data_IF_535019379391
#
_entry.id   IF_535019379391
#
_cell.length_a   1.000
_cell.length_b   1.000
_cell.length_c   1.000
_cell.angle_alpha   90.00
_cell.angle_beta   90.00
_cell.angle_gamma   90.00
#
_symmetry.space_group_name_H-M   'P 1'
#
loop_
_entity.id
_entity.type
_entity.pdbx_description
1 polymer ?
#
# COMPACT_ATOMS: atom_id res chain seq x y z
N UNK A 1 23.01 -21.30 70.62
CA UNK A 1 23.46 -20.57 70.61
C UNK A 1 23.29 -19.10 69.95
N UNK A 2 23.72 -18.15 70.81
CA UNK A 2 23.08 -16.33 70.78
C UNK A 2 23.06 -15.98 69.58
N UNK A 3 22.03 -15.28 69.00
CA UNK A 3 22.50 -14.62 67.93
C UNK A 3 23.08 -13.21 67.92
N UNK A 4 24.28 -12.96 67.88
CA UNK A 4 24.51 -11.61 68.01
C UNK A 4 23.91 -10.95 66.22
N UNK A 5 23.70 -9.28 66.60
CA UNK A 5 23.57 -8.18 66.07
C UNK A 5 24.51 -8.60 64.46
N UNK A 6 25.53 -8.88 64.72
CA UNK A 6 26.49 -9.32 63.55
C UNK A 6 26.27 -10.43 62.51
N UNK A 7 25.55 -11.29 63.38
CA UNK A 7 25.05 -12.47 62.76
C UNK A 7 23.86 -12.00 62.15
N UNK A 8 22.98 -11.79 62.67
CA UNK A 8 21.62 -11.29 61.70
C UNK A 8 22.07 -10.35 60.37
N UNK A 9 22.90 -9.11 60.66
CA UNK A 9 23.49 -8.20 59.80
C UNK A 9 23.98 -9.61 58.95
N UNK A 10 24.79 -10.21 58.67
CA UNK A 10 25.75 -10.95 58.02
C UNK A 10 24.76 -11.91 57.23
N UNK A 11 23.79 -12.46 57.79
CA UNK A 11 22.20 -13.20 57.24
C UNK A 11 21.62 -12.50 56.40
N UNK A 12 21.36 -11.21 56.74
CA UNK A 12 20.21 -10.57 56.16
C UNK A 12 21.57 -9.92 54.63
N UNK A 13 22.30 -9.82 54.94
CA UNK A 13 23.34 -9.07 53.23
C UNK A 13 23.33 -10.78 52.89
N UNK A 14 23.66 -11.58 53.29
CA UNK A 14 23.54 -13.16 52.02
C UNK A 14 22.39 -13.53 51.56
N UNK A 15 20.85 -13.43 51.97
CA UNK A 15 20.00 -12.99 51.56
C UNK A 15 19.72 -12.41 50.70
N UNK A 16 19.90 -10.88 51.06
CA UNK A 16 19.84 -9.53 50.10
C UNK A 16 20.62 -9.97 48.69
N UNK A 17 21.48 -10.33 49.13
CA UNK A 17 22.67 -10.67 47.89
C UNK A 17 22.25 -11.80 47.06
N UNK A 18 21.84 -12.56 47.35
CA UNK A 18 21.68 -13.61 47.11
C UNK A 18 20.04 -13.44 45.59
N UNK A 19 18.89 -12.70 47.03
CA UNK A 19 18.36 -12.15 45.98
C UNK A 19 18.53 -11.29 44.82
N UNK A 20 19.15 -10.83 44.80
CA UNK A 20 19.84 -9.62 44.15
C UNK A 20 20.25 -10.31 42.40
N UNK A 21 21.50 -11.12 43.11
CA UNK A 21 21.90 -11.66 42.26
C UNK A 21 20.73 -13.00 41.24
N UNK A 22 19.73 -13.60 42.23
CA UNK A 22 18.79 -14.06 41.24
C UNK A 22 18.22 -13.09 40.45
N UNK A 23 17.39 -12.21 40.95
CA UNK A 23 17.13 -11.28 40.34
C UNK A 23 17.61 -10.61 39.07
N UNK A 24 18.95 -10.60 39.20
CA UNK A 24 19.85 -10.21 38.09
C UNK A 24 19.87 -10.81 36.82
N UNK A 25 20.09 -12.84 37.57
CA UNK A 25 20.40 -13.52 36.58
C UNK A 25 19.05 -14.16 35.95
N UNK A 26 17.63 -13.58 36.14
CA UNK A 26 16.42 -13.58 35.41
C UNK A 26 16.55 -12.64 34.78
N UNK A 27 16.80 -11.66 34.64
CA UNK A 27 16.47 -10.23 33.96
C UNK A 27 17.67 -10.29 32.43
N UNK A 28 18.47 -11.37 32.20
CA UNK A 28 19.36 -11.89 31.19
C UNK A 28 17.70 -12.66 30.73
N UNK A 29 17.01 -11.65 30.01
CA UNK A 29 16.28 -12.43 29.23
C UNK A 29 16.40 -13.48 28.27
N UNK A 30 15.63 -14.47 28.58
CA UNK A 30 15.80 -15.68 27.14
C UNK A 30 15.04 -14.68 26.21
N UNK A 31 15.36 -15.27 25.12
CA UNK A 31 14.38 -14.57 23.86
C UNK A 31 12.88 -15.60 24.70
N UNK A 32 12.06 -14.43 24.14
CA UNK A 32 10.55 -14.97 24.49
C UNK A 32 10.55 -16.04 23.78
N UNK A 33 10.24 -17.39 24.32
CA UNK A 33 9.60 -18.47 22.91
C UNK A 33 8.48 -17.88 22.06
N UNK A 34 8.49 -18.30 21.04
CA UNK A 34 7.59 -17.91 20.17
C UNK A 34 6.16 -18.59 19.90
N UNK A 35 5.19 -17.21 20.64
CA UNK A 35 4.13 -17.84 20.76
C UNK A 35 3.25 -18.69 19.11
N UNK A 36 2.68 -19.90 19.69
CA UNK A 36 1.89 -20.66 19.03
C UNK A 36 0.31 -20.34 18.91
N UNK A 37 -0.13 -19.67 18.27
CA UNK A 37 -1.74 -19.05 18.21
C UNK A 37 -2.48 -20.47 17.32
N UNK A 38 -4.01 -20.58 17.70
CA UNK A 38 -4.76 -20.91 16.82
C UNK A 38 -5.53 -20.16 16.46
N UNK A 39 -5.54 -19.07 16.38
CA UNK A 39 -6.38 -17.40 15.46
C UNK A 39 -5.86 -16.31 16.97
N UNK A 40 -6.24 -15.57 16.30
CA UNK A 40 -5.42 -14.27 16.78
C UNK A 40 -6.94 -12.98 15.99
N UNK A 41 -7.38 -12.61 17.11
CA UNK A 41 -8.28 -11.56 16.82
C UNK A 41 -7.70 -10.24 17.38
N UNK A 42 -7.17 -9.32 16.36
CA UNK A 42 -6.89 -8.09 16.37
C UNK A 42 -7.27 -7.31 15.27
N UNK A 43 -7.32 -5.98 15.61
CA UNK A 43 -7.67 -4.56 14.56
C UNK A 43 -6.29 -4.69 13.30
N UNK A 44 -5.19 -4.81 13.62
CA UNK A 44 -3.81 -4.80 13.53
C UNK A 44 -2.72 -5.78 14.16
N UNK A 45 -1.87 -6.01 13.24
CA UNK A 45 -0.47 -6.47 12.84
C UNK A 45 0.73 -5.48 12.36
N UNK A 46 1.62 -5.15 13.58
CA UNK A 46 2.88 -5.11 12.28
C UNK A 46 4.07 -5.97 12.30
N UNK A 47 4.73 -6.08 11.22
CA UNK A 47 5.65 -6.59 11.16
C UNK A 47 6.82 -5.80 11.04
N UNK A 48 7.75 -5.64 11.92
CA UNK A 48 9.32 -5.02 11.75
C UNK A 48 10.19 -5.61 12.33
N UNK A 49 11.39 -4.72 11.72
CA UNK A 49 12.85 -5.03 11.62
C UNK A 49 13.48 -4.91 13.04
N UNK A 50 14.36 -6.07 13.53
CA UNK A 50 15.15 -5.43 14.83
C UNK A 50 15.62 -4.19 15.26
N UNK A 51 15.58 -3.17 14.44
CA UNK A 51 15.68 -1.88 14.97
C UNK A 51 14.71 -0.97 15.03
N UNK A 52 13.29 -1.61 14.75
CA UNK A 52 12.04 -0.97 14.76
C UNK A 52 11.42 -0.51 13.25
N UNK A 53 12.19 -0.64 12.71
CA UNK A 53 11.87 -0.39 10.89
C UNK A 53 10.47 -1.45 10.87
N UNK A 54 9.47 0.11 10.07
CA UNK A 54 8.34 -0.69 9.73
C UNK A 54 8.05 -1.52 8.25
N UNK A 55 7.91 -3.06 8.13
CA UNK A 55 8.17 -3.64 7.36
C UNK A 55 6.76 -4.23 6.67
N UNK A 56 5.51 -4.13 6.73
CA UNK A 56 4.27 -4.65 6.89
C UNK A 56 3.17 -4.30 7.49
N UNK A 57 2.26 -3.81 7.60
CA UNK A 57 0.80 -3.97 8.10
C UNK A 57 0.22 -4.61 7.92
N UNK A 58 -0.46 -5.31 8.36
CA UNK A 58 -1.79 -6.09 8.15
C UNK A 58 -3.06 -5.63 8.87
N UNK A 59 -3.85 -5.16 8.36
CA UNK A 59 -5.20 -4.12 9.07
C UNK A 59 -6.55 -4.43 8.64
N UNK A 60 -7.42 -3.81 9.40
CA UNK A 60 -8.96 -3.34 9.20
C UNK A 60 -9.16 -2.19 8.59
N UNK A 61 -10.09 -1.74 8.64
CA UNK A 61 -9.92 -0.15 8.01
C UNK A 61 -10.14 0.50 8.57
N UNK A 62 -10.55 0.70 9.93
CA UNK A 62 -10.20 1.43 11.24
C UNK A 62 -8.46 2.09 11.17
N UNK A 63 -7.42 0.90 11.58
CA UNK A 63 -6.36 0.94 11.94
C UNK A 63 -5.25 0.76 10.56
N UNK A 64 -6.05 1.08 9.54
CA UNK A 64 -4.95 0.95 7.73
C UNK A 64 -4.23 2.27 8.10
N UNK A 65 -2.93 2.17 7.65
CA UNK A 65 -1.82 3.21 7.63
C UNK A 65 -2.32 4.23 6.82
N UNK A 66 -1.70 5.62 7.00
CA UNK A 66 -2.00 6.64 6.27
C UNK A 66 -0.47 6.35 5.07
N UNK A 67 -0.51 7.23 4.26
CA UNK A 67 1.22 7.14 3.12
C UNK A 67 2.05 7.64 4.33
N UNK A 68 2.72 6.50 4.42
CA UNK A 68 4.21 6.06 4.85
C UNK A 68 5.29 6.66 3.77
N UNK A 69 5.96 8.28 4.21
CA UNK A 69 6.86 8.63 3.46
C UNK A 69 7.93 8.92 4.59
N UNK A 70 9.03 9.15 4.23
CA UNK A 70 10.26 9.24 4.79
C UNK A 70 10.11 9.68 6.60
N UNK A 71 9.62 7.87 6.75
CA UNK A 71 9.53 8.26 8.43
C UNK A 71 8.37 8.90 9.05
N UNK A 72 7.43 9.46 8.10
CA UNK A 72 6.24 10.55 8.46
C UNK A 72 5.18 9.90 7.69
N UNK A 73 3.60 9.87 8.55
CA UNK A 73 2.71 9.40 8.32
C UNK A 73 1.73 10.46 7.83
N UNK A 74 1.27 10.53 6.64
CA UNK A 74 0.32 11.63 6.04
C UNK A 74 -1.05 10.69 5.97
N UNK A 75 -2.09 11.63 5.82
CA UNK A 75 -3.03 10.70 5.58
C UNK A 75 -3.94 10.63 4.64
N UNK A 76 -3.76 9.03 4.40
CA UNK A 76 -4.48 8.94 3.08
C UNK A 76 -5.60 9.31 2.12
N UNK A 77 -5.93 10.22 1.69
CA UNK A 77 -6.74 10.89 1.02
C UNK A 77 -8.21 9.82 0.94
N UNK A 78 -7.76 8.74 0.43
CA UNK A 78 -9.07 7.88 0.56
C UNK A 78 -9.04 6.41 0.41
N UNK A 79 -8.61 5.79 1.47
CA UNK A 79 -8.09 4.14 2.11
C UNK A 79 -9.43 3.80 2.65
N UNK A 80 -10.38 3.73 1.51
CA UNK A 80 -11.38 2.23 2.78
C UNK A 80 -11.60 1.23 2.65
N UNK A 81 -10.08 0.39 2.29
CA UNK A 81 -10.11 -0.79 2.17
C UNK A 81 -9.08 -1.14 3.84
N UNK A 82 -9.49 -2.36 3.85
CA UNK A 82 -8.60 -3.26 4.62
C UNK A 82 -7.35 -4.34 3.83
N UNK A 83 -6.52 -4.27 4.66
CA UNK A 83 -5.63 -5.46 3.58
C UNK A 83 -3.91 -5.39 4.40
N UNK A 84 -3.43 -5.32 3.52
CA UNK A 84 -1.70 -5.32 3.69
C UNK A 84 -0.95 -4.02 2.87
N UNK A 85 -0.24 -3.80 3.66
CA UNK A 85 0.55 -2.50 3.62
C UNK A 85 2.31 -3.13 3.64
N UNK A 86 3.12 -2.83 2.79
CA UNK A 86 4.32 -3.06 2.65
C UNK A 86 5.26 -2.05 2.51
N UNK A 87 6.15 -2.00 3.26
CA UNK A 87 7.40 -1.05 2.81
C UNK A 87 8.67 -1.96 2.85
N UNK A 88 9.65 -0.72 2.37
CA UNK A 88 11.24 -0.84 1.57
C UNK A 88 11.73 -0.79 3.05
N UNK A 89 13.15 -1.14 2.97
CA UNK A 89 14.07 -1.38 3.74
C UNK A 89 14.43 -0.30 4.81
N UNK A 90 14.07 1.19 3.94
CA UNK A 90 13.66 2.62 4.44
C UNK A 90 13.04 2.78 4.80
N UNK A 91 11.54 1.57 5.16
CA UNK A 91 10.60 2.21 5.84
C UNK A 91 9.24 2.86 5.11
N UNK A 92 9.68 2.97 4.15
CA UNK A 92 8.99 3.97 2.47
C UNK A 92 7.81 2.77 2.16
N UNK A 93 6.55 3.20 2.08
CA UNK A 93 5.20 2.80 1.54
C UNK A 93 5.72 2.15 -0.12
N UNK A 94 6.03 0.60 -0.30
CA UNK A 94 6.35 -0.08 -1.48
C UNK A 94 5.44 -0.45 -1.95
N UNK A 95 3.80 -0.61 -1.92
CA UNK A 95 2.28 -1.34 -2.26
C UNK A 95 1.57 -1.78 -1.47
N UNK A 96 0.81 -2.16 -1.74
CA UNK A 96 0.07 -3.23 -0.80
C UNK A 96 -0.99 -3.98 -1.64
N UNK A 97 -1.58 -5.17 -1.03
CA UNK A 97 -2.72 -5.78 -1.16
C UNK A 97 -4.04 -5.52 -0.10
N UNK A 98 -5.27 -4.89 -0.45
CA UNK A 98 -6.19 -4.26 -0.37
C UNK A 98 -7.15 -4.50 -0.71
N UNK A 99 -8.47 -4.70 -0.38
CA UNK A 99 -9.57 -4.97 0.08
C UNK A 99 -10.96 -4.43 0.26
N UNK A 100 -12.09 -3.95 -0.22
CA UNK A 100 -13.00 -3.59 0.71
C UNK A 100 -14.42 -4.52 -0.20
N UNK A 101 -15.70 -3.91 -0.08
CA UNK A 101 -16.83 -4.29 -0.75
C UNK A 101 -17.94 -4.39 0.48
N UNK A 102 -19.14 -4.48 -0.35
CA UNK A 102 -20.60 -3.82 0.24
C UNK A 102 -21.87 -3.83 -0.01
N UNK A 103 -22.58 -2.96 0.34
CA UNK A 103 -23.79 -2.49 -0.19
C UNK A 103 -23.39 -1.42 0.39
N UNK A 104 -23.66 -0.04 -0.50
CA UNK A 104 -23.46 1.35 -0.16
C UNK A 104 -24.73 2.05 -1.23
N UNK A 105 -25.54 2.36 -0.59
CA UNK A 105 -26.66 3.18 -1.39
C UNK A 105 -27.43 1.96 -1.96
N UNK A 106 -27.55 1.00 -1.72
CA UNK A 106 -28.40 0.01 -2.12
C UNK A 106 -27.65 -0.67 -3.29
N UNK A 107 -26.22 0.01 -3.73
CA UNK A 107 -25.47 -0.62 -4.87
C UNK A 107 -24.52 -1.62 -4.64
N UNK A 108 -24.11 -2.76 -5.43
CA UNK A 108 -23.04 -3.67 -4.80
C UNK A 108 -21.80 -2.62 -5.58
N UNK A 109 -21.08 -2.64 -4.15
CA UNK A 109 -19.32 -2.29 -4.44
C UNK A 109 -18.37 -3.72 -4.16
N UNK A 110 -17.35 -3.67 -4.90
CA UNK A 110 -16.67 -4.83 -4.42
C UNK A 110 -14.96 -3.93 -4.78
N UNK A 111 -13.73 -4.36 -4.34
CA UNK A 111 -12.87 -3.70 -4.62
C UNK A 111 -11.58 -4.76 -3.82
N UNK A 112 -10.79 -4.96 -4.97
CA UNK A 112 -9.68 -5.76 -4.24
C UNK A 112 -8.08 -5.31 -5.09
N UNK A 113 -7.40 -4.83 -4.65
CA UNK A 113 -6.12 -4.05 -5.62
C UNK A 113 -4.98 -4.94 -4.94
N UNK A 114 -3.67 -5.53 -5.59
CA UNK A 114 -2.27 -5.60 -5.26
C UNK A 114 -1.60 -4.74 -6.13
N UNK A 115 -0.84 -3.56 -5.38
CA UNK A 115 -0.27 -2.47 -5.78
C UNK A 115 1.78 -2.77 -5.57
N UNK A 116 2.16 -2.22 -6.79
CA UNK A 116 3.69 -2.19 -6.54
C UNK A 116 3.94 -1.04 -6.66
N UNK A 117 4.71 -0.72 -5.94
CA UNK A 117 5.19 0.84 -5.93
C UNK A 117 6.52 1.89 -6.04
N UNK A 118 6.58 2.34 -7.50
CA UNK A 118 8.41 2.70 -7.34
C UNK A 118 9.01 3.16 -6.74
N UNK A 119 9.78 3.57 -6.01
CA UNK A 119 10.93 3.62 -5.31
C UNK A 119 10.94 5.50 -5.13
N UNK A 120 9.91 5.74 -3.88
CA UNK A 120 9.82 6.69 -4.12
C UNK A 120 8.32 7.45 -4.32
N UNK A 121 7.12 7.04 -5.07
CA UNK A 121 6.55 6.99 -6.13
C UNK A 121 5.54 6.09 -6.15
N UNK A 122 4.83 6.71 -6.90
CA UNK A 122 3.76 5.66 -6.66
C UNK A 122 3.33 4.65 -7.31
N UNK A 123 2.21 3.58 -8.15
CA UNK A 123 1.93 2.73 -8.49
C UNK A 123 2.82 2.40 -9.64
N UNK A 124 3.67 1.78 -10.34
CA UNK A 124 4.31 1.49 -10.94
C UNK A 124 3.61 -0.13 -12.06
N UNK A 125 3.47 -0.83 -11.26
CA UNK A 125 2.27 -2.34 -11.28
C UNK A 125 1.07 -2.38 -10.78
N UNK A 126 -0.03 -2.88 -11.20
CA UNK A 126 -1.75 -2.83 -10.67
C UNK A 126 -2.38 -4.44 -11.15
N UNK A 127 -2.79 -4.91 -10.27
CA UNK A 127 -3.87 -5.90 -10.30
C UNK A 127 -4.99 -5.43 -9.47
N UNK A 128 -5.90 -4.95 -10.33
CA UNK A 128 -7.45 -4.63 -10.42
C UNK A 128 -8.30 -4.88 -10.25
N UNK A 129 -9.26 -5.25 -9.69
CA UNK A 129 -10.73 -6.24 -9.71
C UNK A 129 -11.73 -4.67 -8.68
N UNK A 130 -12.59 -4.38 -9.37
CA UNK A 130 -13.44 -2.85 -9.28
C UNK A 130 -15.02 -3.16 -9.60
N UNK A 131 -15.83 -3.06 -8.37
CA UNK A 131 -17.68 -3.09 -8.76
C UNK A 131 -18.05 -1.80 -8.40
N UNK A 132 -18.83 -1.11 -8.74
CA UNK A 132 -19.64 -0.11 -8.43
C UNK A 132 -20.99 -0.42 -9.19
N UNK A 133 -22.00 -0.33 -8.72
CA UNK A 133 -23.11 -0.93 -9.30
C UNK A 133 -22.91 -1.89 -10.32
N UNK A 134 -23.59 -1.25 -11.75
CA UNK A 134 -23.81 -2.17 -12.99
C UNK A 134 -21.67 -1.82 -13.79
N UNK A 135 -21.15 -0.95 -13.24
CA UNK A 135 -19.41 -0.55 -13.58
C UNK A 135 -18.90 -1.53 -12.89
N UNK A 136 -17.95 -2.34 -14.28
CA UNK A 136 -16.99 -3.44 -13.36
C UNK A 136 -15.47 -2.64 -14.12
N UNK A 137 -14.80 -2.44 -13.52
CA UNK A 137 -13.43 -2.88 -14.15
C UNK A 137 -12.28 -3.06 -13.16
N UNK A 138 -12.06 -4.57 -14.33
CA UNK A 138 -10.81 -5.97 -13.63
C UNK A 138 -9.62 -6.06 -14.75
N UNK A 139 -8.33 -5.91 -14.18
CA UNK A 139 -7.13 -6.08 -15.05
C UNK A 139 -6.00 -5.70 -14.58
N UNK A 140 -5.16 -5.65 -15.27
CA UNK A 140 -3.04 -5.08 -14.98
C UNK A 140 -3.20 -4.34 -15.60
N UNK A 141 -2.51 -3.14 -14.86
CA UNK A 141 -1.95 -1.89 -15.54
C UNK A 141 -0.55 -1.76 -15.07
N UNK A 142 0.40 -1.52 -16.21
CA UNK A 142 1.72 -1.22 -16.35
C UNK A 142 1.61 0.71 -16.31
N UNK A 143 2.50 1.11 -15.62
CA UNK A 143 2.35 2.81 -15.67
C UNK A 143 3.95 3.10 -15.07
N UNK A 144 4.36 4.08 -16.15
CA UNK A 144 5.30 4.74 -16.09
C UNK A 144 5.48 5.60 -15.09
N UNK A 145 6.19 6.15 -13.88
CA UNK A 145 6.53 6.88 -13.09
C UNK A 145 7.49 7.97 -12.90
N UNK A 146 7.35 8.97 -12.81
CA UNK A 146 8.71 9.94 -12.97
C UNK A 146 10.32 9.32 -12.21
N UNK A 147 11.07 9.99 -12.38
CA UNK A 147 12.39 9.31 -11.65
C UNK A 147 12.48 10.24 -10.30
N UNK A 148 11.39 11.57 -9.87
CA UNK A 148 11.61 12.75 -9.21
C UNK A 148 10.86 12.05 -7.86
N UNK A 149 11.08 12.68 -6.93
CA UNK A 149 10.65 11.96 -5.64
C UNK A 149 8.83 12.91 -4.77
N UNK A 150 8.15 12.43 -4.82
CA UNK A 150 6.92 12.90 -5.03
C UNK A 150 7.35 13.72 -3.85
N UNK A 151 6.09 15.23 -3.76
CA UNK A 151 6.02 16.18 -2.77
C UNK A 151 4.57 15.82 -2.24
N UNK A 152 4.90 15.23 -1.20
CA UNK A 152 3.50 14.71 -0.25
C UNK A 152 2.56 15.71 0.43
N UNK A 153 3.57 17.01 0.56
CA UNK A 153 3.07 18.43 1.62
C UNK A 153 1.90 19.12 0.28
N UNK A 154 2.47 19.07 -1.08
CA UNK A 154 2.16 19.84 -2.29
C UNK A 154 1.22 19.07 -2.29
N UNK A 155 1.11 17.40 -3.09
CA UNK A 155 -0.22 17.04 -3.45
C UNK A 155 -0.85 17.08 -2.45
N UNK A 156 -1.09 17.15 -1.01
CA UNK A 156 -2.26 17.14 -0.14
C UNK A 156 -2.80 18.69 -0.83
N UNK A 157 -2.15 19.79 -0.85
CA UNK A 157 -2.55 21.11 -1.60
C UNK A 157 -3.16 21.03 -2.11
N UNK A 158 -3.21 20.73 -3.37
CA UNK A 158 -3.53 20.35 -4.52
C UNK A 158 -5.04 19.57 -4.54
N UNK A 159 -5.07 18.73 -4.03
CA UNK A 159 -6.21 17.82 -4.02
C UNK A 159 -7.58 18.66 -3.76
N UNK A 160 -7.86 19.68 -2.98
CA UNK A 160 -8.97 20.95 -2.67
C UNK A 160 -8.91 21.76 -3.51
N UNK A 161 -8.14 21.78 -4.80
CA UNK A 161 -8.10 23.10 -5.53
C UNK A 161 -9.10 22.74 -7.20
N UNK A 162 -9.37 23.74 -7.67
CA UNK A 162 -9.82 23.33 -8.82
C UNK A 162 -8.92 23.16 -10.40
N UNK A 163 -9.52 22.32 -10.69
CA UNK A 163 -8.64 21.52 -11.67
C UNK A 163 -8.25 23.18 -12.84
N UNK A 164 -7.31 22.79 -13.32
CA UNK A 164 -6.28 24.05 -14.56
C UNK A 164 -5.56 24.43 -14.47
N UNK A 165 -4.69 25.31 -15.50
CA UNK A 165 -3.30 24.83 -15.67
C UNK A 165 -2.22 25.37 -14.86
N UNK A 166 -2.75 25.97 -13.84
CA UNK A 166 -1.85 26.13 -12.91
C UNK A 166 -1.46 24.94 -11.74
N UNK A 167 -2.87 24.10 -11.41
CA UNK A 167 -2.89 22.91 -10.83
C UNK A 167 -2.29 21.61 -11.61
N UNK A 168 -2.27 22.04 -12.66
CA UNK A 168 -1.50 20.68 -13.58
C UNK A 168 -0.07 21.34 -13.62
N UNK A 169 0.39 22.68 -13.56
CA UNK A 169 2.17 22.89 -13.38
C UNK A 169 2.50 22.39 -12.16
N UNK A 170 1.94 22.70 -10.95
CA UNK A 170 2.07 22.27 -9.69
C UNK A 170 2.24 20.88 -9.35
N UNK A 171 1.43 20.08 -10.15
CA UNK A 171 1.26 18.52 -10.33
C UNK A 171 2.51 17.65 -10.24
N UNK A 172 2.55 18.85 -11.71
CA UNK A 172 4.21 18.16 -12.34
C UNK A 172 5.08 18.71 -11.67
N UNK A 173 5.39 19.56 -10.53
CA UNK A 173 6.46 19.92 -9.99
C UNK A 173 6.47 19.49 -8.57
N UNK A 174 5.29 18.61 -8.62
CA UNK A 174 5.14 17.96 -6.95
C UNK A 174 5.37 16.37 -7.35
N UNK A 175 5.98 15.71 -8.69
CA UNK A 175 6.15 14.86 -9.35
C UNK A 175 4.69 13.72 -9.11
N UNK A 176 4.00 13.89 -9.00
CA UNK A 176 2.76 13.26 -9.63
C UNK A 176 2.59 12.69 -11.31
N UNK A 177 3.33 12.95 -11.79
CA UNK A 177 3.25 13.02 -13.32
C UNK A 177 3.12 11.11 -13.61
N UNK A 178 2.32 10.72 -14.58
CA UNK A 178 1.83 9.02 -14.75
C UNK A 178 1.64 8.78 -16.55
N UNK A 179 2.39 7.96 -16.89
CA UNK A 179 2.00 7.68 -18.29
C UNK A 179 1.27 5.71 -18.03
N UNK A 180 0.51 5.71 -18.51
CA UNK A 180 0.21 4.01 -18.34
C UNK A 180 0.24 3.02 -19.57
N UNK A 181 1.39 2.66 -19.70
CA UNK A 181 1.82 1.92 -20.91
C UNK A 181 1.55 0.69 -21.34
N UNK A 182 0.53 0.02 -20.67
CA UNK A 182 0.13 -1.02 -20.91
C UNK A 182 -1.21 -1.24 -19.96
N UNK A 183 -2.66 -1.94 -20.23
CA UNK A 183 -3.83 -2.21 -19.59
C UNK A 183 -3.93 -3.56 -20.62
N UNK A 184 -4.07 -4.40 -19.52
CA UNK A 184 -5.38 -5.76 -19.87
C UNK A 184 -6.14 -5.96 -18.88
N UNK A 185 -7.36 -5.61 -19.40
CA UNK A 185 -8.65 -6.05 -18.73
C UNK A 185 -9.80 -5.57 -19.57
N UNK A 186 -10.90 -5.79 -18.84
CA UNK A 186 -12.08 -5.55 -19.06
C UNK A 186 -12.10 -3.87 -18.12
N UNK A 187 -13.04 -2.68 -19.22
CA UNK A 187 -13.22 -1.55 -18.76
C UNK A 187 -14.64 -1.47 -18.16
N UNK A 188 -15.10 -0.21 -17.83
CA UNK A 188 -16.21 0.33 -17.39
C UNK A 188 -17.08 0.14 -18.48
N UNK A 189 -16.73 0.15 -19.49
CA UNK A 189 -17.55 0.48 -20.91
C UNK A 189 -18.19 -1.02 -21.09
N UNK A 190 -18.13 -2.40 -20.43
CA UNK A 190 -17.69 -3.83 -20.98
C UNK A 190 -16.86 -4.01 -21.98
N UNK A 191 -15.94 -3.49 -22.81
CA UNK A 191 -15.08 -3.89 -23.48
C UNK A 191 -13.47 -4.70 -22.75
N UNK A 192 -13.50 -5.07 -23.22
CA UNK A 192 -12.16 -5.86 -22.91
C UNK A 192 -11.09 -5.82 -23.59
N UNK A 193 -9.69 -5.51 -23.32
CA UNK A 193 -8.66 -5.17 -24.28
C UNK A 193 -7.49 -5.55 -23.65
N UNK A 194 -6.19 -5.72 -24.64
CA UNK A 194 -4.94 -5.13 -24.13
C UNK A 194 -4.79 -3.88 -25.18
N UNK A 195 -4.16 -2.89 -24.35
CA UNK A 195 -4.22 -1.44 -24.82
C UNK A 195 -2.63 -0.92 -24.46
N UNK A 196 -2.06 -0.71 -25.44
CA UNK A 196 -0.66 -0.22 -25.22
C UNK A 196 -0.42 1.66 -25.43
N UNK A 197 0.03 1.91 -24.95
CA UNK A 197 0.61 3.59 -25.08
C UNK A 197 1.90 3.81 -25.32
N UNK A 198 2.03 4.91 -25.57
CA UNK A 198 3.39 5.46 -25.94
C UNK A 198 4.33 6.28 -24.48
N UNK A 199 5.33 6.73 -24.44
CA UNK A 199 5.69 7.41 -23.65
C UNK A 199 5.38 8.25 -22.56
N UNK A 200 4.48 8.79 -23.43
CA UNK A 200 3.24 10.11 -22.51
C UNK A 200 1.96 9.11 -22.21
N UNK A 201 1.65 8.07 -22.51
CA UNK A 201 0.55 7.12 -21.89
C UNK A 201 -0.60 7.09 -22.89
N UNK A 202 -0.19 7.51 -23.88
CA UNK A 202 -1.58 8.02 -25.51
C UNK A 202 -1.33 6.63 -25.34
N UNK A 203 -2.52 6.17 -25.78
CA UNK A 203 -2.84 4.73 -27.09
C UNK A 203 -2.55 5.09 -28.37
N UNK A 204 -1.54 3.70 -28.42
CA UNK A 204 -1.24 3.26 -29.94
C UNK A 204 -2.27 2.26 -30.53
N UNK A 205 -1.67 1.13 -29.69
CA UNK A 205 -2.53 -0.01 -30.10
C UNK A 205 -3.77 -0.31 -29.22
N UNK A 206 -4.76 -0.82 -29.39
CA UNK A 206 -5.72 -1.81 -28.98
C UNK A 206 -5.94 -3.14 -29.63
N UNK A 207 -5.76 -3.87 -28.58
CA UNK A 207 -6.49 -5.55 -29.24
C UNK A 207 -7.52 -5.91 -28.15
N UNK A 208 -9.15 -5.98 -29.16
CA UNK A 208 -10.01 -5.99 -27.95
C UNK A 208 -11.20 -6.82 -28.37
N UNK A 209 -11.87 -6.88 -27.58
CA UNK A 209 -13.72 -7.12 -28.31
C UNK A 209 -14.27 -5.91 -27.38
N UNK A 210 -15.48 -5.38 -28.41
CA UNK A 210 -16.46 -4.57 -27.90
C UNK A 210 -17.30 -5.42 -26.37
N UNK A 211 -18.16 -4.40 -26.11
CA UNK A 211 -19.52 -4.74 -24.99
C UNK A 211 -20.28 -5.55 -25.88
N UNK A 212 -20.55 -5.43 -27.23
CA UNK A 212 -21.34 -6.60 -28.35
C UNK A 212 -20.80 -7.63 -28.95
N UNK A 213 -19.69 -7.81 -28.31
CA UNK A 213 -18.90 -8.90 -28.88
C UNK A 213 -18.03 -8.96 -30.14
N UNK A 214 -17.64 -7.76 -30.84
CA UNK A 214 -17.00 -7.32 -32.01
C UNK A 214 -15.49 -7.10 -31.61
N UNK A 215 -14.77 -8.34 -32.18
CA UNK A 215 -13.10 -7.66 -31.90
C UNK A 215 -12.95 -6.95 -32.59
N UNK A 216 -11.87 -6.44 -32.60
CA UNK A 216 -11.06 -5.38 -33.35
C UNK A 216 -9.37 -5.20 -33.01
N UNK A 217 -8.79 -5.39 -33.53
CA UNK A 217 -7.17 -4.41 -33.71
C UNK A 217 -7.07 -3.12 -34.64
N UNK A 218 -6.81 -1.90 -33.39
CA UNK A 218 -7.16 -1.06 -34.01
C UNK A 218 -5.31 -0.14 -34.20
N UNK A 219 -4.89 0.20 -34.73
CA UNK A 219 -3.82 1.06 -34.30
C UNK A 219 -4.08 2.73 -34.46
N UNK A 220 -3.45 3.77 -33.72
CA UNK A 220 -3.53 5.00 -33.28
C UNK A 220 -2.69 5.92 -33.81
N UNK A 221 -2.88 6.81 -34.08
CA UNK A 221 -1.98 7.95 -34.45
C UNK A 221 -1.37 8.95 -33.05
N UNK A 222 -0.71 9.96 -33.44
CA UNK A 222 -0.42 10.84 -32.16
C UNK A 222 -1.50 11.68 -31.62
N UNK A 223 -2.34 11.64 -32.38
CA UNK A 223 -3.59 12.14 -31.59
C UNK A 223 -4.85 11.63 -31.37
N UNK A 224 -4.51 10.16 -30.78
CA UNK A 224 -5.57 9.29 -30.98
C UNK A 224 -6.68 8.77 -32.01
N UNK A 225 -6.27 9.02 -33.20
CA UNK A 225 -7.14 9.16 -34.49
C UNK A 225 -6.44 7.43 -34.98
N UNK A 226 -8.04 6.28 -35.25
CA UNK A 226 -7.54 5.08 -35.76
C UNK A 226 -7.11 5.52 -36.79
N UNK A 227 -5.62 4.46 -37.43
CA UNK A 227 -5.18 4.79 -38.73
C UNK A 227 -5.84 3.77 -39.76
N UNK A 228 -5.21 2.33 -38.76
CA UNK A 228 -6.08 1.21 -39.09
C UNK A 228 -6.63 0.16 -38.06
N UNK A 229 -7.45 -0.12 -38.60
CA UNK A 229 -8.28 -1.34 -37.97
C UNK A 229 -8.62 -2.64 -38.45
N UNK A 230 -8.55 -3.68 -38.15
CA UNK A 230 -8.99 -5.23 -38.28
C UNK A 230 -9.88 -5.32 -37.50
N UNK A 231 -11.02 -5.99 -38.10
CA UNK A 231 -12.08 -6.79 -37.22
C UNK A 231 -12.96 -8.00 -38.05
#
# INVERSE_FOLDING_TARGET
MRVTVSHALGGYAAVMTLAAAWLGLTAMASPAPAGTFTTIDVQRINVREPDGTLRMTISNHAQVPGIVYEKKEYPHPNRPEAGMIFYNDEGIENGGLVFNGGMKDGKRTNGGQLSFDRYMQDQTLQLVSEENGTERRVGIAITDRPEETMDIPAILRLRDMKPGPDVDAAAKKAGIGRAQRAWLGRATDGSVALILGDPQGRPRMKLGVADDGTPSIDLLDASGKVTKSVR
#
